data_IF_229135040528
#
_entry.id   IF_229135040528
#
_cell.length_a   1.000
_cell.length_b   1.000
_cell.length_c   1.000
_cell.angle_alpha   90.00
_cell.angle_beta   90.00
_cell.angle_gamma   90.00
#
_symmetry.space_group_name_H-M   'P 1'
#
loop_
_entity.id
_entity.type
_entity.pdbx_description
1 polymer ?
2 non-polymer ?
3 water ?
#
# COMPACT_ATOMS: atom_id res chain seq x y z
N UNK A 19 -9.97 -33.90 13.88
CA UNK A 19 -10.26 -32.50 14.10
C UNK A 19 -9.34 -31.57 13.31
N UNK A 20 -8.19 -31.20 13.88
CA UNK A 20 -7.26 -30.28 13.21
C UNK A 20 -6.69 -29.13 14.03
N UNK A 21 -6.73 -29.24 15.36
CA UNK A 21 -6.19 -28.24 16.29
C UNK A 21 -4.78 -28.67 16.74
N UNK A 22 -3.77 -28.19 16.03
CA UNK A 22 -2.37 -28.41 16.40
C UNK A 22 -1.93 -27.31 17.35
N UNK A 23 -1.00 -27.63 18.25
CA UNK A 23 -0.35 -26.59 19.04
C UNK A 23 1.07 -26.31 18.52
N UNK A 24 1.51 -27.07 17.54
CA UNK A 24 2.82 -26.94 16.95
C UNK A 24 2.68 -27.22 15.46
N UNK A 25 3.57 -26.64 14.69
CA UNK A 25 3.78 -27.09 13.31
C UNK A 25 5.22 -26.76 12.96
N UNK A 26 6.11 -27.75 13.02
CA UNK A 26 7.51 -27.40 12.89
C UNK A 26 7.85 -26.44 14.02
N UNK A 27 8.59 -25.37 13.69
CA UNK A 27 8.95 -24.33 14.67
C UNK A 27 7.89 -23.24 14.77
N UNK A 28 6.74 -23.43 14.16
CA UNK A 28 5.63 -22.51 14.36
C UNK A 28 4.84 -23.04 15.57
N UNK A 29 5.04 -22.42 16.73
CA UNK A 29 4.46 -22.91 17.97
C UNK A 29 3.59 -21.80 18.54
N UNK A 30 2.33 -22.15 18.83
CA UNK A 30 1.36 -21.21 19.36
C UNK A 30 2.00 -20.50 20.53
N UNK A 31 1.62 -19.24 20.71
CA UNK A 31 2.15 -18.31 21.68
C UNK A 31 3.41 -17.61 21.19
N UNK A 32 4.01 -18.01 20.07
CA UNK A 32 5.24 -17.34 19.66
C UNK A 32 4.89 -15.96 19.12
N UNK A 33 5.92 -15.14 18.99
CA UNK A 33 5.77 -13.85 18.35
C UNK A 33 6.16 -13.98 16.89
N UNK A 34 5.54 -13.15 16.05
CA UNK A 34 5.59 -13.38 14.62
C UNK A 34 5.11 -12.11 13.89
N UNK A 35 5.40 -12.04 12.59
CA UNK A 35 4.91 -10.99 11.70
C UNK A 35 3.80 -11.53 10.83
N UNK A 36 2.80 -10.69 10.57
CA UNK A 36 1.66 -11.07 9.75
C UNK A 36 1.26 -9.98 8.79
N UNK A 37 0.79 -10.45 7.62
CA UNK A 37 0.45 -9.57 6.51
C UNK A 37 -1.03 -9.20 6.57
N UNK A 38 -1.30 -7.92 6.60
CA UNK A 38 -2.65 -7.41 6.80
C UNK A 38 -3.24 -7.07 5.45
N UNK A 39 -4.58 -6.88 5.41
CA UNK A 39 -5.29 -6.82 4.12
C UNK A 39 -4.95 -5.52 3.36
N UNK A 40 -4.10 -4.71 3.98
CA UNK A 40 -3.51 -3.47 3.50
C UNK A 40 -2.20 -3.69 2.73
N UNK A 41 -1.67 -4.91 2.74
CA UNK A 41 -0.40 -5.36 2.16
C UNK A 41 0.81 -4.97 2.97
N UNK A 42 0.66 -4.21 4.04
CA UNK A 42 1.74 -4.05 5.00
C UNK A 42 1.64 -5.08 6.13
N UNK A 43 2.79 -5.33 6.78
CA UNK A 43 2.97 -6.37 7.81
C UNK A 43 3.23 -5.78 9.21
N UNK A 44 2.76 -6.49 10.24
CA UNK A 44 2.77 -5.98 11.60
C UNK A 44 3.00 -7.13 12.56
N UNK A 45 3.69 -6.81 13.64
CA UNK A 45 4.02 -7.78 14.67
C UNK A 45 2.78 -8.24 15.42
N UNK A 46 2.79 -9.49 15.84
CA UNK A 46 1.69 -10.06 16.56
C UNK A 46 2.08 -11.31 17.31
N UNK A 47 1.07 -11.98 17.86
CA UNK A 47 1.22 -13.25 18.54
C UNK A 47 0.49 -14.33 17.75
N UNK A 48 1.13 -15.47 17.54
CA UNK A 48 0.46 -16.63 16.92
C UNK A 48 -0.44 -17.33 17.94
N UNK A 49 -1.76 -17.12 17.84
CA UNK A 49 -2.66 -17.69 18.84
C UNK A 49 -3.30 -19.01 18.45
N UNK A 50 -3.04 -19.57 17.27
CA UNK A 50 -3.72 -20.81 16.92
C UNK A 50 -3.22 -21.36 15.61
N UNK A 51 -3.30 -22.70 15.46
CA UNK A 51 -3.04 -23.40 14.21
C UNK A 51 -4.28 -24.21 13.88
N UNK A 52 -4.77 -24.07 12.66
CA UNK A 52 -5.98 -24.76 12.18
C UNK A 52 -5.70 -25.37 10.82
N UNK A 53 -5.59 -26.68 10.77
CA UNK A 53 -5.68 -27.35 9.49
C UNK A 53 -7.02 -26.99 8.85
N UNK A 54 -6.97 -26.48 7.64
CA UNK A 54 -8.17 -26.37 6.81
C UNK A 54 -7.81 -26.72 5.37
N UNK A 55 -8.50 -27.70 4.81
CA UNK A 55 -8.25 -28.15 3.46
C UNK A 55 -6.99 -29.00 3.39
N UNK A 56 -6.27 -28.88 2.29
CA UNK A 56 -5.00 -29.62 2.14
C UNK A 56 -3.89 -29.18 3.10
N UNK A 57 -4.03 -28.00 3.73
CA UNK A 57 -2.95 -27.44 4.53
C UNK A 57 -3.38 -26.64 5.74
N UNK A 58 -2.52 -25.75 6.24
CA UNK A 58 -2.68 -25.14 7.56
C UNK A 58 -2.68 -23.64 7.48
N UNK A 59 -3.48 -23.04 8.35
CA UNK A 59 -3.59 -21.60 8.45
C UNK A 59 -3.29 -21.16 9.87
N UNK A 60 -2.63 -20.01 9.98
CA UNK A 60 -2.03 -19.53 11.21
C UNK A 60 -2.76 -18.24 11.63
N UNK A 61 -3.28 -18.25 12.86
CA UNK A 61 -4.15 -17.19 13.38
C UNK A 61 -3.31 -16.19 14.16
N UNK A 62 -3.26 -14.93 13.70
CA UNK A 62 -2.44 -13.90 14.33
C UNK A 62 -3.33 -12.82 14.97
N UNK A 63 -3.15 -12.61 16.26
CA UNK A 63 -3.66 -11.42 16.94
C UNK A 63 -2.56 -10.37 16.86
N UNK A 64 -2.86 -9.23 16.32
CA UNK A 64 -1.82 -8.24 16.11
C UNK A 64 -1.70 -7.37 17.34
N UNK A 65 -0.48 -6.84 17.54
CA UNK A 65 -0.25 -5.91 18.63
C UNK A 65 -1.09 -4.63 18.46
N UNK A 66 -1.36 -4.19 17.20
CA UNK A 66 -2.35 -3.20 16.73
C UNK A 66 -3.82 -3.74 16.78
N UNK A 67 -4.04 -4.85 17.46
CA UNK A 67 -5.32 -5.33 17.94
C UNK A 67 -6.23 -6.01 16.89
N UNK A 68 -5.96 -5.93 15.57
CA UNK A 68 -6.72 -6.79 14.67
C UNK A 68 -6.45 -8.29 14.88
N UNK A 69 -7.18 -9.15 14.16
CA UNK A 69 -6.82 -10.57 14.03
C UNK A 69 -6.91 -11.03 12.57
N UNK A 70 -6.01 -11.91 12.16
CA UNK A 70 -6.13 -12.52 10.82
C UNK A 70 -5.74 -14.00 10.88
N UNK A 71 -6.39 -14.77 10.03
CA UNK A 71 -6.09 -16.18 9.83
C UNK A 71 -5.41 -16.37 8.47
N UNK A 72 -4.12 -16.68 8.51
CA UNK A 72 -3.20 -16.47 7.39
C UNK A 72 -2.55 -17.76 6.92
N UNK A 73 -2.38 -17.86 5.62
CA UNK A 73 -1.56 -18.93 5.08
C UNK A 73 -0.10 -18.70 5.44
N UNK A 74 0.68 -19.78 5.34
CA UNK A 74 2.08 -19.81 5.79
C UNK A 74 3.04 -18.89 5.03
N UNK A 75 2.69 -18.47 3.84
CA UNK A 75 3.46 -17.48 3.10
C UNK A 75 3.05 -16.05 3.42
N UNK A 76 2.05 -15.86 4.28
CA UNK A 76 1.69 -14.52 4.76
C UNK A 76 2.04 -14.34 6.25
N UNK A 77 2.93 -15.15 6.78
CA UNK A 77 3.55 -14.89 8.07
C UNK A 77 5.06 -14.97 7.92
N UNK A 78 5.76 -14.38 8.88
CA UNK A 78 7.20 -14.27 8.87
C UNK A 78 7.74 -14.34 10.28
N UNK A 79 8.95 -14.90 10.45
CA UNK A 79 9.58 -14.89 11.75
C UNK A 79 10.00 -13.49 12.12
N UNK A 80 10.03 -13.23 13.41
CA UNK A 80 10.39 -11.90 13.88
C UNK A 80 11.86 -11.77 14.15
N UNK A 81 12.69 -12.53 13.46
CA UNK A 81 14.13 -12.33 13.53
C UNK A 81 14.71 -12.08 12.13
N UNK A 82 15.93 -11.54 12.11
CA UNK A 82 16.64 -11.27 10.87
C UNK A 82 17.33 -12.53 10.38
N UNK A 83 17.23 -12.85 9.09
CA UNK A 83 17.82 -14.08 8.58
C UNK A 83 19.32 -14.12 8.81
N UNK A 84 19.90 -15.31 8.94
CA UNK A 84 21.33 -15.41 8.69
C UNK A 84 21.57 -15.17 7.21
N UNK A 85 22.29 -14.10 6.89
CA UNK A 85 22.94 -14.04 5.59
C UNK A 85 23.66 -15.37 5.41
N UNK A 86 23.60 -15.91 4.19
CA UNK A 86 23.99 -17.30 3.88
C UNK A 86 22.86 -18.29 4.18
N UNK A 87 21.67 -17.82 4.46
CA UNK A 87 20.47 -18.58 4.15
C UNK A 87 19.73 -17.94 3.01
N UNK A 88 20.04 -16.69 2.70
CA UNK A 88 19.31 -15.97 1.68
C UNK A 88 20.01 -16.14 0.35
N UNK A 89 19.19 -16.22 -0.68
CA UNK A 89 19.67 -16.52 -2.00
C UNK A 89 18.76 -15.75 -2.94
N UNK A 90 19.08 -15.78 -4.23
CA UNK A 90 18.25 -15.06 -5.17
C UNK A 90 16.94 -15.84 -5.33
N UNK A 91 15.82 -15.14 -5.17
CA UNK A 91 14.53 -15.78 -5.10
C UNK A 91 13.96 -15.95 -3.69
N UNK A 92 14.72 -15.62 -2.65
CA UNK A 92 14.19 -15.77 -1.31
C UNK A 92 13.02 -14.85 -1.12
N UNK A 93 11.95 -15.39 -0.52
CA UNK A 93 10.76 -14.64 -0.16
C UNK A 93 10.98 -13.98 1.21
N UNK A 94 10.97 -12.64 1.25
CA UNK A 94 11.24 -11.92 2.48
C UNK A 94 10.17 -10.86 2.73
N UNK A 95 10.21 -10.33 3.92
CA UNK A 95 9.58 -9.07 4.31
C UNK A 95 10.72 -8.10 4.50
N UNK A 96 10.57 -6.87 4.01
CA UNK A 96 11.65 -5.92 4.17
C UNK A 96 11.17 -4.56 4.63
N UNK A 97 12.09 -3.81 5.19
CA UNK A 97 11.79 -2.48 5.67
C UNK A 97 11.75 -1.51 4.49
N UNK A 98 10.68 -0.73 4.39
CA UNK A 98 10.60 0.44 3.53
C UNK A 98 10.53 1.69 4.42
N UNK A 99 11.24 2.75 4.04
CA UNK A 99 11.32 3.99 4.82
C UNK A 99 10.73 5.16 4.04
N UNK A 100 9.69 5.82 4.60
CA UNK A 100 9.05 7.03 4.06
C UNK A 100 9.76 8.27 4.48
N UNK A 101 11.03 8.17 4.82
CA UNK A 101 11.74 9.23 5.48
C UNK A 101 11.97 8.86 6.93
N UNK A 102 11.13 9.42 7.81
CA UNK A 102 11.10 9.04 9.22
C UNK A 102 10.26 7.77 9.46
N UNK A 103 9.16 7.57 8.72
CA UNK A 103 8.27 6.44 8.97
C UNK A 103 8.90 5.15 8.44
N UNK A 104 8.68 4.05 9.14
CA UNK A 104 9.08 2.73 8.66
C UNK A 104 7.86 1.86 8.44
N UNK A 105 7.89 1.11 7.34
CA UNK A 105 6.87 0.12 7.04
C UNK A 105 7.53 -1.20 6.62
N UNK A 106 6.75 -2.27 6.73
CA UNK A 106 7.18 -3.63 6.45
C UNK A 106 6.33 -4.20 5.31
N UNK A 107 7.00 -4.64 4.24
CA UNK A 107 6.35 -5.00 2.98
C UNK A 107 7.05 -6.20 2.32
N UNK A 108 6.28 -7.04 1.64
CA UNK A 108 6.81 -8.30 1.09
C UNK A 108 7.62 -8.06 -0.18
N UNK A 109 8.50 -9.00 -0.50
CA UNK A 109 9.33 -8.84 -1.69
C UNK A 109 10.17 -10.07 -1.90
N UNK A 110 11.08 -9.95 -2.87
CA UNK A 110 11.98 -10.99 -3.37
C UNK A 110 13.42 -10.47 -3.31
N UNK A 111 14.36 -11.34 -2.98
CA UNK A 111 15.79 -11.03 -2.98
C UNK A 111 16.32 -11.18 -4.40
N UNK A 112 16.69 -10.07 -5.01
CA UNK A 112 17.23 -10.03 -6.36
C UNK A 112 18.77 -10.11 -6.41
N UNK A 113 19.46 -9.69 -5.36
CA UNK A 113 20.92 -9.78 -5.23
C UNK A 113 21.26 -9.97 -3.77
N UNK A 114 22.35 -10.68 -3.54
CA UNK A 114 22.97 -10.84 -2.24
C UNK A 114 24.26 -10.03 -2.17
N UNK A 115 24.80 -9.86 -0.98
CA UNK A 115 25.90 -8.90 -0.79
C UNK A 115 27.12 -9.25 -1.61
N UNK A 116 27.56 -8.28 -2.40
CA UNK A 116 28.83 -8.38 -3.10
C UNK A 116 29.57 -7.05 -3.04
N UNK A 117 30.71 -6.99 -3.73
CA UNK A 117 31.52 -5.78 -3.71
C UNK A 117 30.86 -4.67 -4.50
N UNK A 118 30.30 -5.01 -5.66
CA UNK A 118 29.76 -3.93 -6.47
C UNK A 118 28.47 -3.36 -5.91
N UNK A 119 27.76 -4.05 -5.01
CA UNK A 119 26.57 -3.47 -4.40
C UNK A 119 26.82 -3.00 -2.96
N UNK A 120 28.09 -2.96 -2.54
CA UNK A 120 28.47 -2.51 -1.20
C UNK A 120 27.82 -3.41 -0.13
N UNK A 121 27.93 -4.71 -0.37
CA UNK A 121 27.55 -5.77 0.58
C UNK A 121 26.14 -5.56 1.15
N UNK A 122 25.19 -5.26 0.27
CA UNK A 122 23.78 -5.15 0.60
C UNK A 122 22.95 -6.11 -0.22
N UNK A 123 21.68 -6.22 0.16
CA UNK A 123 20.71 -7.03 -0.56
C UNK A 123 19.84 -6.13 -1.44
N UNK A 124 19.61 -6.56 -2.68
CA UNK A 124 18.64 -5.88 -3.51
C UNK A 124 17.30 -6.57 -3.36
N UNK A 125 16.26 -5.80 -3.02
CA UNK A 125 14.91 -6.30 -2.81
C UNK A 125 14.03 -5.79 -3.94
N UNK A 126 13.27 -6.69 -4.53
CA UNK A 126 12.19 -6.32 -5.44
C UNK A 126 10.90 -6.52 -4.66
N UNK A 127 10.26 -5.44 -4.25
CA UNK A 127 8.99 -5.54 -3.52
C UNK A 127 7.84 -5.85 -4.48
N UNK A 128 6.80 -6.49 -3.93
CA UNK A 128 5.62 -6.91 -4.67
C UNK A 128 4.88 -5.76 -5.33
N UNK A 129 5.08 -4.49 -4.92
CA UNK A 129 4.47 -3.39 -5.66
C UNK A 129 5.39 -2.84 -6.75
N UNK A 130 6.49 -3.53 -7.06
CA UNK A 130 7.40 -3.13 -8.12
C UNK A 130 8.52 -2.21 -7.68
N UNK A 131 8.57 -1.86 -6.42
CA UNK A 131 9.61 -0.98 -5.96
C UNK A 131 10.88 -1.78 -5.78
N UNK A 132 12.01 -1.09 -5.76
CA UNK A 132 13.29 -1.74 -5.57
C UNK A 132 14.22 -0.92 -4.68
N UNK A 133 14.99 -1.59 -3.82
CA UNK A 133 15.93 -0.87 -2.98
C UNK A 133 16.95 -1.83 -2.36
N UNK A 134 18.10 -1.29 -1.99
CA UNK A 134 19.13 -2.02 -1.27
C UNK A 134 18.90 -1.94 0.24
N UNK A 135 19.15 -3.05 0.91
CA UNK A 135 18.75 -3.24 2.28
C UNK A 135 19.84 -4.03 3.00
N UNK A 136 19.94 -3.84 4.32
CA UNK A 136 20.89 -4.57 5.17
C UNK A 136 20.26 -5.90 5.69
N UNK A 137 21.10 -6.77 6.30
CA UNK A 137 20.59 -8.03 6.86
C UNK A 137 19.65 -7.78 8.01
N UNK A 138 19.82 -6.65 8.71
CA UNK A 138 19.03 -6.29 9.88
C UNK A 138 17.70 -5.64 9.53
N UNK A 139 17.38 -5.54 8.26
CA UNK A 139 16.13 -4.95 7.83
C UNK A 139 15.30 -5.96 7.10
N UNK A 140 15.58 -7.25 7.29
CA UNK A 140 14.93 -8.33 6.60
C UNK A 140 14.30 -9.30 7.60
N UNK A 141 13.31 -10.08 7.10
CA UNK A 141 12.54 -11.07 7.87
C UNK A 141 12.14 -12.19 6.91
N UNK A 142 12.35 -13.40 7.25
CA UNK A 142 12.10 -14.45 6.28
C UNK A 142 10.65 -14.90 6.35
N UNK A 143 9.98 -14.98 5.21
CA UNK A 143 8.62 -15.51 5.23
C UNK A 143 8.74 -16.97 5.71
N UNK A 144 7.69 -17.47 6.40
CA UNK A 144 7.78 -18.70 7.19
C UNK A 144 7.65 -19.94 6.31
N UNK A 145 6.74 -19.89 5.33
CA UNK A 145 6.40 -21.04 4.50
C UNK A 145 6.19 -20.59 3.05
N UNK A 146 7.21 -20.04 2.43
CA UNK A 146 7.06 -19.56 1.07
C UNK A 146 6.66 -20.67 0.13
N UNK A 147 6.18 -20.27 -1.05
CA UNK A 147 5.84 -21.17 -2.11
C UNK A 147 7.08 -21.68 -2.84
N UNK A 148 6.99 -22.93 -3.28
CA UNK A 148 8.04 -23.59 -4.08
C UNK A 148 8.56 -22.68 -5.18
N UNK A 149 7.66 -22.21 -6.04
CA UNK A 149 8.00 -21.12 -6.96
C UNK A 149 7.65 -19.82 -6.27
N UNK A 150 8.66 -19.18 -5.66
CA UNK A 150 8.41 -18.16 -4.64
C UNK A 150 7.66 -16.97 -5.19
N UNK A 151 7.70 -16.73 -6.51
CA UNK A 151 7.05 -15.58 -7.11
C UNK A 151 5.58 -15.83 -7.31
N UNK A 152 5.11 -17.01 -6.98
CA UNK A 152 3.77 -17.35 -7.41
C UNK A 152 2.67 -16.76 -6.53
N UNK A 153 2.99 -16.17 -5.38
CA UNK A 153 2.04 -15.41 -4.58
C UNK A 153 2.19 -13.90 -4.73
N UNK A 154 2.91 -13.45 -5.74
CA UNK A 154 2.95 -12.02 -6.04
C UNK A 154 1.69 -11.68 -6.81
N UNK A 155 0.89 -10.76 -6.27
CA UNK A 155 -0.48 -10.56 -6.75
C UNK A 155 -0.56 -9.71 -8.00
N UNK A 156 0.20 -8.63 -8.08
CA UNK A 156 0.28 -7.85 -9.33
C UNK A 156 0.89 -8.71 -10.42
N UNK A 157 0.10 -9.01 -11.48
CA UNK A 157 0.55 -9.98 -12.50
C UNK A 157 1.81 -9.48 -13.21
N UNK A 158 1.85 -8.20 -13.53
CA UNK A 158 3.01 -7.63 -14.19
C UNK A 158 4.29 -7.73 -13.34
N UNK A 159 4.17 -7.71 -11.99
CA UNK A 159 5.36 -7.89 -11.16
C UNK A 159 5.74 -9.34 -11.06
N UNK A 160 4.76 -10.19 -10.80
CA UNK A 160 5.05 -11.62 -10.80
C UNK A 160 5.82 -12.01 -12.07
N UNK A 161 5.39 -11.51 -13.22
CA UNK A 161 6.04 -11.97 -14.45
C UNK A 161 7.48 -11.46 -14.50
N UNK A 162 7.71 -10.21 -14.14
CA UNK A 162 9.08 -9.72 -14.17
C UNK A 162 9.97 -10.52 -13.24
N UNK A 163 9.43 -10.94 -12.09
CA UNK A 163 10.22 -11.68 -11.11
C UNK A 163 10.44 -13.13 -11.56
N UNK A 164 9.41 -13.80 -12.09
CA UNK A 164 9.60 -15.14 -12.68
C UNK A 164 10.68 -15.11 -13.79
N UNK A 165 10.64 -14.11 -14.67
CA UNK A 165 11.63 -14.00 -15.72
C UNK A 165 13.00 -13.77 -15.11
N UNK A 166 13.10 -12.77 -14.25
CA UNK A 166 14.36 -12.46 -13.62
C UNK A 166 14.96 -13.66 -12.89
N UNK A 167 14.16 -14.35 -12.08
CA UNK A 167 14.73 -15.41 -11.27
C UNK A 167 15.16 -16.57 -12.14
N UNK A 168 14.33 -16.88 -13.14
CA UNK A 168 14.58 -18.03 -14.00
C UNK A 168 15.81 -17.83 -14.89
N UNK A 169 16.04 -16.59 -15.38
CA UNK A 169 17.22 -16.26 -16.16
C UNK A 169 18.50 -16.08 -15.33
N UNK A 170 18.38 -15.77 -14.04
CA UNK A 170 19.56 -15.44 -13.24
C UNK A 170 20.54 -16.59 -13.33
N UNK A 171 21.84 -16.32 -13.38
CA UNK A 171 22.51 -15.01 -13.31
C UNK A 171 22.60 -14.19 -14.61
N UNK A 172 21.85 -14.48 -15.67
CA UNK A 172 21.76 -13.53 -16.77
C UNK A 172 20.97 -12.32 -16.30
N UNK A 173 21.51 -11.12 -16.52
CA UNK A 173 20.95 -9.90 -15.93
C UNK A 173 21.27 -8.68 -16.77
N UNK A 174 20.56 -8.49 -17.89
CA UNK A 174 20.90 -7.36 -18.75
C UNK A 174 20.59 -6.04 -18.09
N UNK A 175 21.53 -5.11 -18.23
CA UNK A 175 21.40 -3.78 -17.71
C UNK A 175 22.03 -2.81 -18.66
N UNK A 176 21.39 -1.68 -18.84
CA UNK A 176 22.06 -0.56 -19.49
C UNK A 176 23.01 0.09 -18.50
N UNK A 177 24.04 0.71 -19.03
CA UNK A 177 24.95 1.50 -18.23
C UNK A 177 24.54 2.96 -18.34
N UNK A 178 24.77 3.72 -17.27
CA UNK A 178 24.37 5.11 -17.18
C UNK A 178 25.41 5.88 -16.38
N UNK A 179 25.62 7.14 -16.77
CA UNK A 179 26.54 8.04 -16.10
C UNK A 179 25.73 9.22 -15.58
N UNK A 180 26.12 9.74 -14.43
CA UNK A 180 25.44 10.90 -13.88
C UNK A 180 25.31 11.97 -14.95
N UNK A 181 24.19 12.69 -14.95
CA UNK A 181 23.97 13.74 -15.90
C UNK A 181 23.31 13.33 -17.19
N UNK A 182 23.34 12.04 -17.54
CA UNK A 182 22.87 11.60 -18.85
C UNK A 182 21.38 11.80 -19.05
N UNK A 183 20.99 12.14 -20.26
CA UNK A 183 19.65 12.61 -20.57
C UNK A 183 18.91 11.52 -21.33
N UNK A 184 17.82 11.01 -20.74
CA UNK A 184 17.08 9.91 -21.33
C UNK A 184 15.60 10.12 -21.06
N UNK A 185 14.81 9.31 -21.74
CA UNK A 185 13.41 9.24 -21.50
C UNK A 185 13.14 8.06 -20.55
N UNK A 186 12.26 8.29 -19.56
CA UNK A 186 11.83 7.27 -18.61
C UNK A 186 10.31 7.20 -18.61
N UNK A 187 9.78 6.00 -18.74
CA UNK A 187 8.35 5.77 -18.76
C UNK A 187 7.76 6.01 -17.38
N UNK A 188 6.47 6.40 -17.37
CA UNK A 188 5.68 6.47 -16.15
C UNK A 188 4.21 6.58 -16.51
N UNK A 189 3.39 5.70 -15.93
CA UNK A 189 1.96 5.66 -16.18
C UNK A 189 1.68 5.69 -17.67
N UNK A 190 2.54 5.08 -18.45
CA UNK A 190 2.24 4.79 -19.83
C UNK A 190 2.87 5.74 -20.81
N UNK A 191 3.52 6.81 -20.35
CA UNK A 191 4.11 7.80 -21.23
C UNK A 191 5.60 7.98 -20.90
N UNK A 192 6.31 8.57 -21.85
CA UNK A 192 7.74 8.79 -21.72
C UNK A 192 8.04 10.26 -21.44
N UNK A 193 8.97 10.49 -20.53
CA UNK A 193 9.18 11.80 -19.96
C UNK A 193 10.64 12.17 -20.09
N UNK A 194 10.91 13.42 -20.47
CA UNK A 194 12.25 13.96 -20.38
C UNK A 194 12.77 13.79 -18.96
N UNK A 195 13.98 13.27 -18.82
CA UNK A 195 14.51 12.90 -17.52
C UNK A 195 16.04 12.86 -17.53
N UNK A 196 16.61 12.73 -16.32
CA UNK A 196 18.04 12.86 -16.13
C UNK A 196 18.57 11.85 -15.11
N UNK A 197 19.72 11.27 -15.42
CA UNK A 197 20.37 10.33 -14.54
C UNK A 197 21.14 11.14 -13.49
N UNK A 198 20.69 11.07 -12.26
CA UNK A 198 21.26 11.90 -11.23
C UNK A 198 22.10 11.17 -10.20
N UNK A 199 22.18 9.84 -10.25
CA UNK A 199 23.01 9.06 -9.34
C UNK A 199 22.95 7.60 -9.75
N UNK A 200 24.06 6.91 -9.60
CA UNK A 200 24.12 5.47 -9.78
C UNK A 200 24.58 4.85 -8.46
N UNK A 201 23.87 3.82 -8.03
CA UNK A 201 24.21 3.07 -6.83
C UNK A 201 23.99 1.65 -7.27
N UNK A 202 25.05 1.01 -7.71
CA UNK A 202 24.98 -0.41 -7.93
C UNK A 202 24.15 -0.80 -9.13
N UNK A 203 23.07 -1.55 -8.91
CA UNK A 203 22.17 -1.92 -9.99
C UNK A 203 20.98 -1.00 -10.09
N UNK A 204 20.91 0.01 -9.20
CA UNK A 204 19.91 1.05 -9.22
C UNK A 204 20.49 2.37 -9.72
N UNK A 205 19.59 3.20 -10.26
CA UNK A 205 19.91 4.52 -10.76
C UNK A 205 18.81 5.47 -10.27
N UNK A 206 19.19 6.69 -9.90
CA UNK A 206 18.20 7.67 -9.48
C UNK A 206 17.90 8.60 -10.62
N UNK A 207 16.61 8.76 -10.90
CA UNK A 207 16.15 9.47 -12.08
C UNK A 207 15.37 10.69 -11.65
N UNK A 208 15.64 11.81 -12.29
CA UNK A 208 14.87 13.02 -12.10
C UNK A 208 13.96 13.23 -13.30
N UNK A 209 12.68 13.11 -13.08
CA UNK A 209 11.71 13.52 -14.06
C UNK A 209 11.66 15.05 -14.11
N UNK A 210 11.90 15.62 -15.29
CA UNK A 210 12.24 17.04 -15.38
C UNK A 210 11.03 17.95 -15.20
N UNK A 211 10.01 17.83 -16.06
CA UNK A 211 8.87 18.75 -15.96
C UNK A 211 8.42 18.89 -14.53
N UNK A 212 8.38 17.79 -13.83
CA UNK A 212 7.58 17.65 -12.66
C UNK A 212 8.43 17.55 -11.40
N UNK A 213 9.71 17.22 -11.53
CA UNK A 213 10.73 17.27 -10.49
C UNK A 213 10.76 16.07 -9.55
N UNK A 214 10.07 14.99 -9.86
CA UNK A 214 10.16 13.77 -9.06
C UNK A 214 11.50 13.06 -9.21
N UNK A 215 11.91 12.36 -8.16
CA UNK A 215 12.97 11.39 -8.26
C UNK A 215 12.40 10.02 -7.93
N UNK A 216 12.93 8.98 -8.59
CA UNK A 216 12.84 7.66 -7.98
C UNK A 216 14.03 6.80 -8.37
N UNK A 217 14.22 5.78 -7.54
CA UNK A 217 15.18 4.72 -7.84
C UNK A 217 14.55 3.66 -8.76
N UNK A 218 15.24 3.37 -9.87
CA UNK A 218 14.83 2.35 -10.84
C UNK A 218 15.97 1.37 -11.06
N UNK A 219 15.64 0.09 -11.12
CA UNK A 219 16.57 -0.97 -11.52
C UNK A 219 17.12 -0.69 -12.93
N UNK A 220 18.43 -0.91 -13.10
CA UNK A 220 19.00 -0.59 -14.40
C UNK A 220 18.66 -1.63 -15.46
N UNK A 221 18.09 -2.77 -15.10
CA UNK A 221 17.59 -3.69 -16.09
C UNK A 221 16.15 -3.45 -16.43
N UNK A 222 15.55 -2.43 -15.85
CA UNK A 222 14.15 -2.17 -16.05
C UNK A 222 13.84 -1.55 -17.40
N UNK A 223 12.80 -2.03 -17.99
CA UNK A 223 12.35 -1.61 -19.31
C UNK A 223 11.67 -0.25 -19.33
N UNK A 224 11.55 0.44 -18.17
CA UNK A 224 11.07 1.83 -18.15
C UNK A 224 12.13 2.84 -18.59
N UNK A 225 13.39 2.47 -18.44
CA UNK A 225 14.51 3.23 -18.99
C UNK A 225 14.59 3.02 -20.50
N UNK A 226 14.70 4.13 -21.26
CA UNK A 226 14.57 3.98 -22.71
C UNK A 226 15.73 3.18 -23.30
N UNK A 227 16.99 3.46 -22.99
CA UNK A 227 18.08 2.58 -23.46
C UNK A 227 17.84 1.10 -23.25
N UNK A 228 17.17 0.71 -22.17
CA UNK A 228 16.92 -0.70 -21.89
C UNK A 228 15.71 -1.20 -22.66
N UNK A 229 14.69 -0.36 -22.77
CA UNK A 229 13.56 -0.62 -23.67
C UNK A 229 14.01 -0.81 -25.11
N UNK A 230 15.05 -0.08 -25.53
CA UNK A 230 15.53 -0.09 -26.92
C UNK A 230 16.67 -1.07 -27.18
N UNK A 231 17.42 -1.45 -26.15
CA UNK A 231 18.35 -2.56 -26.29
C UNK A 231 17.60 -3.82 -26.70
N UNK A 232 16.47 -4.06 -25.99
CA UNK A 232 15.68 -5.30 -25.99
C UNK A 232 14.67 -5.42 -27.16
N UNK A 233 14.23 -4.31 -27.79
CA UNK A 233 13.31 -4.42 -28.96
C UNK A 233 14.09 -4.30 -30.29
N UNK B 19 -25.98 -13.34 -24.42
CA UNK B 19 -24.67 -13.44 -23.80
C UNK B 19 -24.45 -12.56 -22.57
N UNK B 20 -24.59 -11.24 -22.73
CA UNK B 20 -24.33 -10.30 -21.65
C UNK B 20 -23.22 -9.29 -21.95
N UNK B 21 -22.99 -9.01 -23.22
CA UNK B 21 -21.92 -8.09 -23.64
C UNK B 21 -22.49 -6.71 -24.00
N UNK B 22 -23.03 -6.02 -22.98
CA UNK B 22 -23.52 -4.67 -23.20
C UNK B 22 -22.39 -3.82 -23.77
N UNK B 23 -22.71 -2.56 -24.09
CA UNK B 23 -21.69 -1.60 -24.49
C UNK B 23 -21.80 -0.25 -23.79
N UNK B 24 -22.81 -0.04 -22.96
CA UNK B 24 -22.93 1.21 -22.24
C UNK B 24 -23.86 0.99 -21.05
N UNK B 25 -23.29 0.75 -19.86
CA UNK B 25 -24.08 0.58 -18.64
C UNK B 25 -24.19 1.94 -17.95
N UNK B 26 -25.41 2.51 -17.93
CA UNK B 26 -25.54 3.87 -17.43
C UNK B 26 -24.71 4.83 -18.26
N UNK B 27 -23.99 5.74 -17.59
CA UNK B 27 -23.00 6.59 -18.26
C UNK B 27 -21.57 5.99 -18.24
N UNK B 28 -21.44 4.67 -18.08
CA UNK B 28 -20.17 3.96 -18.30
C UNK B 28 -20.17 3.41 -19.71
N UNK B 29 -19.16 3.74 -20.47
CA UNK B 29 -19.26 3.58 -21.92
C UNK B 29 -17.90 3.21 -22.46
N UNK B 30 -17.84 2.10 -23.20
CA UNK B 30 -16.56 1.59 -23.68
C UNK B 30 -15.75 2.73 -24.29
N UNK B 31 -14.43 2.67 -24.06
CA UNK B 31 -13.37 3.54 -24.57
C UNK B 31 -13.23 4.85 -23.76
N UNK B 32 -14.07 5.09 -22.74
CA UNK B 32 -13.88 6.23 -21.82
C UNK B 32 -12.63 6.05 -20.94
N UNK B 33 -12.01 7.17 -20.60
CA UNK B 33 -11.00 7.19 -19.55
C UNK B 33 -11.64 6.89 -18.21
N UNK B 34 -10.95 6.11 -17.39
CA UNK B 34 -11.48 5.71 -16.09
C UNK B 34 -10.31 5.56 -15.12
N UNK B 35 -10.61 5.49 -13.82
CA UNK B 35 -9.65 5.12 -12.79
C UNK B 35 -9.95 3.71 -12.32
N UNK B 36 -8.90 2.89 -12.21
CA UNK B 36 -9.05 1.51 -11.79
C UNK B 36 -8.12 1.16 -10.64
N UNK B 37 -8.61 0.24 -9.80
CA UNK B 37 -7.92 -0.19 -8.59
C UNK B 37 -7.07 -1.41 -8.89
N UNK B 38 -5.78 -1.28 -8.68
CA UNK B 38 -4.88 -2.39 -8.84
C UNK B 38 -4.83 -3.21 -7.58
N UNK B 39 -4.21 -4.39 -7.70
CA UNK B 39 -4.06 -5.35 -6.63
C UNK B 39 -3.11 -4.86 -5.55
N UNK B 40 -2.33 -3.83 -5.85
CA UNK B 40 -1.49 -3.07 -4.94
C UNK B 40 -2.32 -2.19 -4.02
N UNK B 41 -3.62 -2.04 -4.31
CA UNK B 41 -4.58 -1.19 -3.63
C UNK B 41 -4.44 0.25 -4.06
N UNK B 42 -3.52 0.52 -4.92
CA UNK B 42 -3.31 1.86 -5.40
C UNK B 42 -4.08 1.98 -6.72
N UNK B 43 -4.59 3.17 -7.03
CA UNK B 43 -5.47 3.35 -8.20
C UNK B 43 -4.73 4.09 -9.31
N UNK B 44 -5.17 3.84 -10.56
CA UNK B 44 -4.43 4.19 -11.78
C UNK B 44 -5.36 4.35 -12.96
N UNK B 45 -4.94 5.20 -13.90
CA UNK B 45 -5.72 5.56 -15.07
C UNK B 45 -5.59 4.53 -16.19
N UNK B 46 -6.70 4.23 -16.82
CA UNK B 46 -6.72 3.46 -18.06
C UNK B 46 -7.98 3.75 -18.86
N UNK B 47 -8.37 2.79 -19.67
CA UNK B 47 -9.51 2.93 -20.56
C UNK B 47 -10.48 1.81 -20.24
N UNK B 48 -11.76 2.09 -20.36
CA UNK B 48 -12.79 1.05 -20.19
C UNK B 48 -12.94 0.31 -21.52
N UNK B 49 -12.40 -0.91 -21.63
CA UNK B 49 -12.42 -1.64 -22.90
C UNK B 49 -13.55 -2.66 -23.01
N UNK B 50 -14.30 -2.92 -21.95
CA UNK B 50 -15.48 -3.77 -22.10
C UNK B 50 -16.30 -3.76 -20.84
N UNK B 51 -17.57 -4.06 -21.00
CA UNK B 51 -18.47 -4.40 -19.91
C UNK B 51 -18.90 -5.84 -20.09
N UNK B 52 -19.17 -6.52 -18.98
CA UNK B 52 -19.59 -7.92 -19.00
C UNK B 52 -20.69 -8.16 -17.99
N UNK B 53 -21.84 -8.64 -18.45
CA UNK B 53 -22.84 -9.07 -17.49
C UNK B 53 -22.31 -10.32 -16.80
N UNK B 54 -22.38 -10.32 -15.49
CA UNK B 54 -22.15 -11.55 -14.76
C UNK B 54 -23.16 -11.58 -13.62
N UNK B 55 -24.12 -12.49 -13.74
CA UNK B 55 -25.09 -12.74 -12.72
C UNK B 55 -25.94 -11.53 -12.48
N UNK B 56 -26.10 -11.17 -11.20
CA UNK B 56 -26.96 -10.01 -10.86
C UNK B 56 -26.67 -8.76 -11.70
N UNK B 57 -25.42 -8.49 -12.02
CA UNK B 57 -25.04 -7.23 -12.63
C UNK B 57 -23.93 -7.33 -13.66
N UNK B 58 -22.91 -6.50 -13.50
CA UNK B 58 -21.92 -6.28 -14.56
C UNK B 58 -20.55 -6.00 -13.97
N UNK B 59 -19.50 -6.45 -14.66
CA UNK B 59 -18.12 -6.10 -14.33
C UNK B 59 -17.46 -5.37 -15.50
N UNK B 60 -16.40 -4.63 -15.19
CA UNK B 60 -15.85 -3.62 -16.07
C UNK B 60 -14.37 -3.86 -16.24
N UNK B 61 -13.94 -4.07 -17.49
CA UNK B 61 -12.59 -4.52 -17.82
C UNK B 61 -11.74 -3.32 -18.22
N UNK B 62 -10.58 -3.16 -17.58
CA UNK B 62 -9.78 -1.95 -17.71
C UNK B 62 -8.37 -2.32 -18.17
N UNK B 63 -7.95 -1.75 -19.30
CA UNK B 63 -6.55 -1.74 -19.72
C UNK B 63 -5.95 -0.50 -19.10
N UNK B 64 -4.96 -0.70 -18.25
CA UNK B 64 -4.22 0.39 -17.62
C UNK B 64 -3.16 0.92 -18.56
N UNK B 65 -2.98 2.24 -18.52
CA UNK B 65 -1.86 2.87 -19.19
C UNK B 65 -0.54 2.17 -18.97
N UNK B 66 -0.33 1.62 -17.75
CA UNK B 66 0.81 0.73 -17.41
C UNK B 66 0.42 -0.75 -17.64
N UNK B 67 0.00 -1.00 -18.89
CA UNK B 67 -0.11 -2.29 -19.58
C UNK B 67 -0.97 -3.39 -18.90
N UNK B 68 -1.22 -3.32 -17.59
CA UNK B 68 -2.01 -4.37 -16.97
C UNK B 68 -3.45 -4.34 -17.41
N UNK B 69 -4.14 -5.47 -17.28
CA UNK B 69 -5.56 -5.52 -17.60
C UNK B 69 -6.28 -6.09 -16.40
N UNK B 70 -7.43 -5.53 -16.09
CA UNK B 70 -8.12 -6.00 -14.92
C UNK B 70 -9.63 -5.97 -15.13
N UNK B 71 -10.30 -7.03 -14.70
CA UNK B 71 -11.75 -7.08 -14.74
C UNK B 71 -12.25 -6.75 -13.35
N UNK B 72 -13.04 -5.71 -13.24
CA UNK B 72 -13.18 -5.02 -11.97
C UNK B 72 -14.64 -4.79 -11.67
N UNK B 73 -15.01 -4.99 -10.41
CA UNK B 73 -16.36 -4.64 -10.06
C UNK B 73 -16.49 -3.12 -10.02
N UNK B 74 -17.74 -2.66 -10.08
CA UNK B 74 -18.04 -1.25 -10.24
C UNK B 74 -17.74 -0.38 -9.04
N UNK B 75 -17.45 -0.98 -7.90
CA UNK B 75 -16.97 -0.17 -6.79
C UNK B 75 -15.44 -0.04 -6.78
N UNK B 76 -14.76 -0.62 -7.79
CA UNK B 76 -13.31 -0.56 -7.93
C UNK B 76 -12.91 0.18 -9.20
N UNK B 77 -13.83 0.92 -9.78
CA UNK B 77 -13.54 1.92 -10.80
C UNK B 77 -14.11 3.26 -10.37
N UNK B 78 -13.40 4.32 -10.71
CA UNK B 78 -13.87 5.66 -10.41
C UNK B 78 -13.84 6.50 -11.68
N UNK B 79 -14.70 7.52 -11.72
CA UNK B 79 -14.65 8.49 -12.81
C UNK B 79 -13.37 9.30 -12.78
N UNK B 80 -12.96 9.71 -13.99
CA UNK B 80 -11.79 10.56 -14.22
C UNK B 80 -12.11 12.05 -14.10
N UNK B 81 -13.14 12.41 -13.37
CA UNK B 81 -13.44 13.81 -13.14
C UNK B 81 -13.65 14.02 -11.65
N UNK B 82 -13.53 15.30 -11.25
CA UNK B 82 -13.69 15.64 -9.85
C UNK B 82 -15.18 15.86 -9.51
N UNK B 83 -15.73 15.37 -8.39
CA UNK B 83 -17.18 15.55 -8.16
C UNK B 83 -17.49 17.01 -7.93
N UNK B 84 -18.76 17.38 -8.03
CA UNK B 84 -19.18 18.66 -7.44
C UNK B 84 -19.29 18.50 -5.94
N UNK B 85 -18.57 19.35 -5.20
CA UNK B 85 -18.93 19.51 -3.80
C UNK B 85 -20.42 19.77 -3.76
N UNK B 86 -21.05 19.43 -2.65
CA UNK B 86 -22.50 19.33 -2.51
C UNK B 86 -23.05 18.02 -2.99
N UNK B 87 -22.31 17.30 -3.84
CA UNK B 87 -22.70 15.92 -4.07
C UNK B 87 -22.11 15.05 -2.99
N UNK B 88 -20.92 15.40 -2.53
CA UNK B 88 -20.31 14.70 -1.43
C UNK B 88 -21.06 14.99 -0.15
N UNK B 89 -21.56 13.93 0.45
CA UNK B 89 -22.09 13.85 1.80
C UNK B 89 -21.13 13.02 2.64
N UNK B 90 -21.32 13.04 3.96
CA UNK B 90 -20.49 12.24 4.85
C UNK B 90 -20.83 10.78 4.67
N UNK B 91 -19.83 9.99 4.30
CA UNK B 91 -20.02 8.61 3.88
C UNK B 91 -19.75 8.37 2.42
N UNK B 92 -19.53 9.40 1.61
CA UNK B 92 -19.27 9.20 0.19
C UNK B 92 -18.03 8.36 -0.04
N UNK B 93 -18.16 7.33 -0.88
CA UNK B 93 -17.04 6.53 -1.36
C UNK B 93 -16.31 7.26 -2.49
N UNK B 94 -15.07 7.64 -2.23
CA UNK B 94 -14.26 8.40 -3.16
C UNK B 94 -12.89 7.76 -3.31
N UNK B 95 -12.14 8.29 -4.26
CA UNK B 95 -10.70 8.07 -4.39
C UNK B 95 -10.01 9.41 -4.18
N UNK B 96 -8.82 9.40 -3.57
CA UNK B 96 -8.20 10.66 -3.14
C UNK B 96 -6.70 10.66 -3.35
N UNK B 97 -6.16 11.83 -3.67
CA UNK B 97 -4.71 11.99 -3.82
C UNK B 97 -4.01 11.92 -2.47
N UNK B 98 -2.90 11.20 -2.45
CA UNK B 98 -2.02 11.08 -1.30
C UNK B 98 -0.62 11.45 -1.74
N UNK B 99 -0.01 12.41 -1.06
CA UNK B 99 1.30 12.94 -1.43
C UNK B 99 2.39 12.32 -0.55
N UNK B 100 3.06 11.30 -1.07
CA UNK B 100 4.02 10.47 -0.31
C UNK B 100 5.38 11.01 -0.63
N UNK B 101 5.78 12.00 0.16
CA UNK B 101 6.92 12.79 -0.25
C UNK B 101 6.67 13.49 -1.57
N UNK B 102 7.32 13.01 -2.64
CA UNK B 102 7.38 13.71 -3.91
C UNK B 102 6.48 13.11 -4.98
N UNK B 103 6.13 11.82 -4.85
CA UNK B 103 5.21 11.23 -5.80
C UNK B 103 3.78 11.46 -5.33
N UNK B 104 2.83 11.25 -6.23
CA UNK B 104 1.43 11.33 -5.89
C UNK B 104 0.78 9.99 -6.19
N UNK B 105 -0.08 9.55 -5.28
CA UNK B 105 -0.69 8.22 -5.32
C UNK B 105 -2.19 8.39 -5.17
N UNK B 106 -2.94 7.42 -5.62
CA UNK B 106 -4.39 7.45 -5.54
C UNK B 106 -4.83 6.24 -4.74
N UNK B 107 -5.63 6.51 -3.70
CA UNK B 107 -6.06 5.54 -2.71
C UNK B 107 -7.52 5.80 -2.38
N UNK B 108 -8.22 4.76 -1.93
CA UNK B 108 -9.66 4.88 -1.73
C UNK B 108 -9.97 5.29 -0.31
N UNK B 109 -11.13 5.92 -0.14
CA UNK B 109 -11.59 6.18 1.20
C UNK B 109 -13.02 6.64 1.29
N UNK B 110 -13.31 7.25 2.43
CA UNK B 110 -14.65 7.66 2.80
C UNK B 110 -14.54 9.11 3.24
N UNK B 111 -15.52 9.93 2.84
CA UNK B 111 -15.60 11.31 3.28
C UNK B 111 -16.06 11.34 4.72
N UNK B 112 -15.22 11.88 5.60
CA UNK B 112 -15.60 12.05 7.00
C UNK B 112 -16.31 13.39 7.27
N UNK B 113 -15.81 14.49 6.69
CA UNK B 113 -16.34 15.84 6.90
C UNK B 113 -16.42 16.53 5.56
N UNK B 114 -17.43 17.35 5.40
CA UNK B 114 -17.52 18.20 4.22
C UNK B 114 -17.03 19.59 4.59
N UNK B 115 -16.79 20.46 3.60
CA UNK B 115 -16.24 21.80 3.89
C UNK B 115 -17.05 22.62 4.89
N UNK B 116 -16.36 23.38 5.73
CA UNK B 116 -16.99 24.30 6.66
C UNK B 116 -15.93 25.28 7.17
N UNK B 117 -16.30 26.12 8.14
CA UNK B 117 -15.35 27.15 8.63
C UNK B 117 -14.18 26.50 9.33
N UNK B 118 -14.48 25.71 10.36
CA UNK B 118 -13.42 25.16 11.19
C UNK B 118 -12.39 24.36 10.39
N UNK B 119 -12.82 23.58 9.40
CA UNK B 119 -11.84 22.81 8.63
C UNK B 119 -11.33 23.60 7.44
N UNK B 120 -11.75 24.86 7.31
CA UNK B 120 -11.23 25.77 6.29
C UNK B 120 -11.54 25.23 4.90
N UNK B 121 -12.83 24.89 4.72
CA UNK B 121 -13.42 24.50 3.42
C UNK B 121 -12.67 23.35 2.76
N UNK B 122 -12.54 22.24 3.48
CA UNK B 122 -11.88 21.04 2.97
C UNK B 122 -12.67 19.80 3.34
N UNK B 123 -12.34 18.71 2.65
CA UNK B 123 -12.94 17.42 2.93
C UNK B 123 -11.98 16.56 3.76
N UNK B 124 -12.48 16.02 4.89
CA UNK B 124 -11.74 15.06 5.69
C UNK B 124 -11.95 13.67 5.11
N UNK B 125 -10.85 13.01 4.76
CA UNK B 125 -10.88 11.71 4.10
C UNK B 125 -10.36 10.65 5.08
N UNK B 126 -11.14 9.61 5.26
CA UNK B 126 -10.72 8.41 5.97
C UNK B 126 -10.38 7.35 4.95
N UNK B 127 -9.10 7.11 4.75
CA UNK B 127 -8.67 6.15 3.77
C UNK B 127 -8.83 4.75 4.29
N UNK B 128 -8.93 3.83 3.30
CA UNK B 128 -9.09 2.41 3.55
C UNK B 128 -7.99 1.80 4.45
N UNK B 129 -6.79 2.41 4.52
CA UNK B 129 -5.75 1.91 5.42
C UNK B 129 -5.68 2.64 6.76
N UNK B 130 -6.72 3.33 7.18
CA UNK B 130 -6.73 3.96 8.50
C UNK B 130 -6.12 5.35 8.55
N UNK B 131 -5.64 5.87 7.43
CA UNK B 131 -5.05 7.20 7.37
C UNK B 131 -6.13 8.26 7.19
N UNK B 132 -5.88 9.45 7.76
CA UNK B 132 -6.80 10.58 7.72
C UNK B 132 -6.09 11.83 7.18
N UNK B 133 -6.79 12.61 6.36
CA UNK B 133 -6.19 13.85 5.84
C UNK B 133 -7.27 14.71 5.20
N UNK B 134 -6.95 16.00 5.12
CA UNK B 134 -7.84 16.99 4.51
C UNK B 134 -7.38 17.21 3.07
N UNK B 135 -8.35 17.30 2.16
CA UNK B 135 -8.07 17.48 0.73
C UNK B 135 -9.14 18.35 0.11
N UNK B 136 -8.81 18.96 -1.03
CA UNK B 136 -9.67 19.81 -1.85
C UNK B 136 -10.55 18.99 -2.80
N UNK B 137 -11.63 19.61 -3.28
CA UNK B 137 -12.48 19.01 -4.32
C UNK B 137 -11.65 18.54 -5.51
N UNK B 138 -10.57 19.22 -5.83
CA UNK B 138 -9.79 18.83 -6.99
C UNK B 138 -8.84 17.68 -6.74
N UNK B 139 -8.86 17.10 -5.56
CA UNK B 139 -8.06 15.91 -5.27
C UNK B 139 -8.91 14.66 -5.13
N UNK B 140 -10.21 14.75 -5.44
CA UNK B 140 -11.15 13.66 -5.21
C UNK B 140 -11.72 13.18 -6.52
N UNK B 141 -12.08 11.89 -6.55
CA UNK B 141 -12.66 11.26 -7.71
C UNK B 141 -13.82 10.41 -7.19
N UNK B 142 -14.98 10.45 -7.80
CA UNK B 142 -16.07 9.64 -7.27
C UNK B 142 -15.99 8.23 -7.83
N UNK B 143 -16.21 7.27 -6.94
CA UNK B 143 -16.29 5.89 -7.35
C UNK B 143 -17.60 5.64 -8.11
N UNK B 144 -17.51 4.89 -9.21
CA UNK B 144 -18.64 4.81 -10.12
C UNK B 144 -19.85 4.17 -9.45
N UNK B 145 -19.67 3.05 -8.78
CA UNK B 145 -20.80 2.24 -8.30
C UNK B 145 -20.53 1.75 -6.88
N UNK B 146 -20.72 2.60 -5.90
CA UNK B 146 -20.54 2.16 -4.51
C UNK B 146 -21.66 1.29 -3.96
N UNK B 147 -21.31 0.48 -2.96
CA UNK B 147 -22.31 -0.32 -2.24
C UNK B 147 -23.26 0.58 -1.46
N UNK B 148 -24.46 0.04 -1.17
CA UNK B 148 -25.47 0.72 -0.35
C UNK B 148 -24.88 1.22 0.96
N UNK B 149 -24.30 0.32 1.71
CA UNK B 149 -23.49 0.66 2.86
C UNK B 149 -22.06 0.78 2.36
N UNK B 150 -21.65 2.03 2.17
CA UNK B 150 -20.47 2.38 1.41
C UNK B 150 -19.19 1.82 2.01
N UNK B 151 -19.17 1.55 3.33
CA UNK B 151 -17.97 1.05 3.99
C UNK B 151 -17.74 -0.46 3.82
N UNK B 152 -18.70 -1.21 3.28
CA UNK B 152 -18.56 -2.65 3.35
C UNK B 152 -17.47 -3.21 2.45
N UNK B 153 -16.94 -2.43 1.50
CA UNK B 153 -15.81 -2.90 0.72
C UNK B 153 -14.48 -2.37 1.27
N UNK B 154 -14.47 -1.95 2.54
CA UNK B 154 -13.22 -1.69 3.25
C UNK B 154 -12.75 -3.03 3.77
N UNK B 155 -11.52 -3.43 3.38
CA UNK B 155 -11.00 -4.79 3.53
C UNK B 155 -10.43 -5.04 4.92
N UNK B 156 -9.77 -4.05 5.50
CA UNK B 156 -9.28 -4.18 6.87
C UNK B 156 -10.45 -3.98 7.83
N UNK B 157 -10.67 -4.96 8.71
CA UNK B 157 -11.91 -5.04 9.52
C UNK B 157 -11.92 -3.93 10.58
N UNK B 158 -10.81 -3.77 11.28
CA UNK B 158 -10.58 -2.65 12.18
C UNK B 158 -11.00 -1.31 11.56
N UNK B 159 -10.53 -1.02 10.33
CA UNK B 159 -10.92 0.24 9.68
C UNK B 159 -12.39 0.24 9.28
N UNK B 160 -12.87 -0.84 8.68
CA UNK B 160 -14.28 -0.92 8.37
C UNK B 160 -15.12 -0.67 9.61
N UNK B 161 -14.76 -1.29 10.73
CA UNK B 161 -15.60 -1.13 11.93
C UNK B 161 -15.66 0.34 12.34
N UNK B 162 -14.54 1.04 12.25
CA UNK B 162 -14.48 2.42 12.70
C UNK B 162 -15.33 3.31 11.81
N UNK B 163 -15.16 3.20 10.49
CA UNK B 163 -15.97 3.97 9.56
C UNK B 163 -17.46 3.75 9.85
N UNK B 164 -17.87 2.49 9.94
CA UNK B 164 -19.26 2.20 10.18
C UNK B 164 -19.75 2.88 11.44
N UNK B 165 -19.00 2.74 12.55
CA UNK B 165 -19.38 3.43 13.78
C UNK B 165 -19.45 4.94 13.56
N UNK B 166 -18.43 5.49 12.91
CA UNK B 166 -18.34 6.92 12.68
C UNK B 166 -19.53 7.43 11.88
N UNK B 167 -19.73 6.85 10.70
CA UNK B 167 -20.84 7.24 9.82
C UNK B 167 -22.17 7.13 10.53
N UNK B 168 -22.30 6.13 11.40
CA UNK B 168 -23.61 5.85 11.99
C UNK B 168 -23.88 6.76 13.18
N UNK B 169 -22.86 7.05 13.96
CA UNK B 169 -23.03 7.99 15.06
C UNK B 169 -23.11 9.44 14.60
N UNK B 170 -22.59 9.76 13.42
CA UNK B 170 -22.54 11.14 12.94
C UNK B 170 -23.94 11.73 13.06
N UNK B 171 -24.07 13.02 13.44
CA UNK B 171 -23.09 14.09 13.72
C UNK B 171 -22.30 13.98 14.99
N UNK B 172 -22.56 12.92 15.75
CA UNK B 172 -21.74 12.65 16.92
C UNK B 172 -20.31 12.40 16.49
N UNK B 173 -19.39 13.00 17.22
CA UNK B 173 -18.00 12.98 16.83
C UNK B 173 -17.15 13.30 18.04
N UNK B 174 -16.98 12.36 18.97
CA UNK B 174 -16.13 12.63 20.13
C UNK B 174 -14.69 12.92 19.72
N UNK B 175 -14.11 13.93 20.35
CA UNK B 175 -12.74 14.33 20.10
C UNK B 175 -12.20 14.96 21.37
N UNK B 176 -10.90 14.86 21.53
CA UNK B 176 -10.19 15.45 22.65
C UNK B 176 -9.59 16.78 22.24
N UNK B 177 -9.51 17.70 23.19
CA UNK B 177 -8.85 18.97 22.98
C UNK B 177 -7.37 18.84 23.26
N UNK B 178 -6.55 19.24 22.30
CA UNK B 178 -5.11 19.18 22.40
C UNK B 178 -4.52 20.52 22.01
N UNK B 179 -3.52 20.98 22.75
CA UNK B 179 -2.88 22.26 22.47
C UNK B 179 -1.43 22.00 22.12
N UNK B 180 -0.85 22.87 21.30
CA UNK B 180 0.51 22.66 20.85
C UNK B 180 1.50 22.66 22.01
N UNK B 181 2.47 21.75 21.97
CA UNK B 181 3.43 21.56 23.05
C UNK B 181 2.97 20.64 24.14
N UNK B 182 1.71 20.25 24.13
CA UNK B 182 1.24 19.31 25.12
C UNK B 182 2.04 18.01 25.03
N UNK B 183 2.25 17.39 26.18
CA UNK B 183 2.93 16.10 26.22
C UNK B 183 1.89 15.05 26.57
N UNK B 184 1.85 14.00 25.75
CA UNK B 184 0.88 12.91 25.87
C UNK B 184 1.59 11.67 25.39
N UNK B 185 1.07 10.52 25.80
CA UNK B 185 1.56 9.28 25.23
C UNK B 185 0.65 8.93 24.04
N UNK B 186 1.27 8.47 22.95
CA UNK B 186 0.51 8.01 21.78
C UNK B 186 0.89 6.57 21.39
N UNK B 187 -0.08 5.86 20.85
CA UNK B 187 0.10 4.43 20.55
C UNK B 187 0.71 4.22 19.17
N UNK B 188 1.50 3.15 19.04
CA UNK B 188 1.97 2.75 17.73
C UNK B 188 2.52 1.34 17.75
N UNK B 189 1.87 0.46 16.99
CA UNK B 189 2.23 -0.94 16.95
C UNK B 189 2.19 -1.52 18.38
N UNK B 190 1.07 -1.34 19.06
CA UNK B 190 0.84 -1.93 20.36
C UNK B 190 1.58 -1.30 21.53
N UNK B 191 2.50 -0.39 21.29
CA UNK B 191 3.26 0.26 22.34
C UNK B 191 2.82 1.72 22.54
N UNK B 192 2.91 2.19 23.77
CA UNK B 192 2.66 3.60 24.06
C UNK B 192 3.97 4.35 24.15
N UNK B 193 4.00 5.54 23.59
CA UNK B 193 5.23 6.24 23.25
C UNK B 193 5.16 7.68 23.77
N UNK B 194 6.29 8.18 24.25
CA UNK B 194 6.39 9.59 24.62
C UNK B 194 6.27 10.46 23.37
N UNK B 195 5.39 11.46 23.41
CA UNK B 195 5.10 12.28 22.25
C UNK B 195 4.76 13.72 22.65
N UNK B 196 4.73 14.59 21.64
CA UNK B 196 4.49 16.02 21.78
C UNK B 196 3.50 16.49 20.71
N UNK B 197 2.57 17.37 21.07
CA UNK B 197 1.65 17.90 20.06
C UNK B 197 2.33 19.07 19.37
N UNK B 198 2.46 18.99 18.05
CA UNK B 198 3.10 20.03 17.28
C UNK B 198 2.11 21.01 16.70
N UNK B 199 0.94 20.53 16.32
CA UNK B 199 0.09 21.32 15.46
C UNK B 199 -1.32 20.77 15.47
N UNK B 200 -2.29 21.65 15.43
CA UNK B 200 -3.69 21.26 15.39
C UNK B 200 -4.28 21.82 14.10
N UNK B 201 -4.72 20.93 13.21
CA UNK B 201 -5.41 21.36 12.01
C UNK B 201 -6.81 20.75 12.06
N UNK B 202 -7.78 21.55 12.48
CA UNK B 202 -9.17 21.12 12.45
C UNK B 202 -9.39 19.87 13.30
N UNK B 203 -9.82 18.79 12.65
CA UNK B 203 -10.09 17.57 13.36
C UNK B 203 -8.87 16.69 13.51
N UNK B 204 -7.69 17.21 13.18
CA UNK B 204 -6.45 16.47 13.19
C UNK B 204 -5.41 17.07 14.12
N UNK B 205 -4.50 16.21 14.57
CA UNK B 205 -3.35 16.67 15.32
C UNK B 205 -2.13 16.00 14.73
N UNK B 206 -1.03 16.75 14.69
CA UNK B 206 0.26 16.24 14.28
C UNK B 206 1.09 15.95 15.52
N UNK B 207 1.60 14.72 15.61
CA UNK B 207 2.23 14.21 16.80
C UNK B 207 3.68 13.91 16.48
N UNK B 208 4.58 14.35 17.37
CA UNK B 208 5.99 14.01 17.29
C UNK B 208 6.24 12.88 18.24
N UNK B 209 6.74 11.77 17.73
CA UNK B 209 7.13 10.64 18.55
C UNK B 209 8.58 10.90 18.93
N UNK B 210 8.84 11.18 20.21
CA UNK B 210 10.10 11.83 20.61
C UNK B 210 11.31 10.91 20.42
N UNK B 211 11.15 9.63 20.71
CA UNK B 211 12.22 8.66 20.52
C UNK B 211 12.61 8.50 19.06
N UNK B 212 11.65 8.07 18.20
CA UNK B 212 11.90 7.83 16.77
C UNK B 212 12.15 9.13 16.02
N UNK B 213 11.58 10.23 16.48
CA UNK B 213 11.56 11.51 15.77
C UNK B 213 10.61 11.49 14.57
N UNK B 214 9.56 10.69 14.65
CA UNK B 214 8.52 10.62 13.63
C UNK B 214 7.41 11.64 13.83
N UNK B 215 6.82 12.07 12.73
CA UNK B 215 5.57 12.80 12.78
C UNK B 215 4.47 12.01 12.05
N UNK B 216 3.29 12.00 12.65
CA UNK B 216 2.08 11.46 12.04
C UNK B 216 0.96 12.48 12.22
N UNK B 217 0.00 12.44 11.31
CA UNK B 217 -1.27 13.12 11.47
C UNK B 217 -2.31 12.11 11.91
N UNK B 218 -3.01 12.44 12.97
CA UNK B 218 -3.90 11.52 13.66
C UNK B 218 -5.20 12.22 13.95
N UNK B 219 -6.30 11.50 13.78
CA UNK B 219 -7.61 12.06 14.06
C UNK B 219 -7.80 12.22 15.57
N UNK B 220 -8.36 13.36 15.99
CA UNK B 220 -8.43 13.67 17.40
C UNK B 220 -9.45 12.81 18.14
N UNK B 221 -10.22 12.00 17.38
CA UNK B 221 -11.12 11.02 17.95
C UNK B 221 -10.51 9.62 17.93
N UNK B 222 -9.18 9.54 17.78
CA UNK B 222 -8.46 8.27 17.82
C UNK B 222 -8.06 7.88 19.23
N UNK B 223 -8.39 6.67 19.60
CA UNK B 223 -7.87 6.11 20.84
C UNK B 223 -6.37 5.82 20.81
N UNK B 224 -5.68 6.09 19.72
CA UNK B 224 -4.24 6.10 19.79
C UNK B 224 -3.74 7.28 20.61
N UNK B 225 -4.56 8.30 20.73
CA UNK B 225 -4.27 9.46 21.57
C UNK B 225 -4.68 9.11 23.00
N UNK B 226 -3.72 9.08 23.90
CA UNK B 226 -4.00 8.57 25.23
C UNK B 226 -5.09 9.36 25.96
N UNK B 227 -5.23 10.68 25.76
CA UNK B 227 -6.40 11.39 26.32
C UNK B 227 -7.73 10.87 25.79
N UNK B 228 -7.78 10.46 24.52
CA UNK B 228 -8.97 9.80 23.99
C UNK B 228 -9.09 8.38 24.54
N UNK B 229 -7.96 7.69 24.65
CA UNK B 229 -7.98 6.33 25.17
C UNK B 229 -8.59 6.28 26.59
N UNK B 230 -8.43 7.31 27.39
CA UNK B 230 -8.95 7.35 28.76
C UNK B 230 -10.38 7.87 28.87
N UNK B 231 -10.72 8.94 28.15
CA UNK B 231 -12.10 9.41 28.10
C UNK B 231 -13.05 8.31 27.63
N UNK B 232 -12.75 7.71 26.46
CA UNK B 232 -13.53 6.59 25.90
C UNK B 232 -13.62 5.38 26.84
N UNK B 233 -12.75 5.30 27.84
CA UNK B 233 -12.82 4.26 28.87
C UNK B 233 -13.52 4.85 30.12
X LIG C 1 7.75 1.95 -8.36
X LIG C 1 9.23 4.00 -8.72
X LIG C 1 8.38 4.41 -5.71
X LIG C 1 8.21 5.42 -3.46
X LIG C 1 3.63 1.49 0.83
X LIG C 1 4.15 2.35 1.77
X LIG C 1 2.22 2.02 3.10
X LIG C 1 2.42 0.87 1.01
X LIG C 1 7.29 -0.98 -1.12
X LIG C 1 5.60 0.18 -0.10
X LIG C 1 4.46 1.16 -0.46
X LIG C 1 5.01 2.36 -0.94
X LIG C 1 5.66 2.09 -2.21
X LIG C 1 6.77 1.05 -1.98
X LIG C 1 7.01 3.32 -4.01
X LIG C 1 7.17 2.26 -6.23
X LIG C 1 7.00 1.40 -7.31
X LIG C 1 7.98 3.29 -6.64
X LIG C 1 3.43 2.62 2.93
X LIG C 1 1.70 1.13 2.18
X LIG C 1 6.39 -0.14 -1.28
X LIG C 1 6.50 3.29 -2.62
X LIG C 1 6.62 2.24 -4.89
X LIG C 1 8.33 3.08 -7.94
X LIG C 1 7.87 4.39 -4.41
X LIG C 1 9.07 5.25 -6.10
X LIG C 1 7.83 1.60 -9.22
X LIG C 1 9.32 3.67 -9.63
X LIG C 1 10.11 4.03 -8.30
X LIG C 1 8.85 4.89 -8.73
X LIG C 1 8.97 5.92 -3.78
X LIG C 1 8.41 5.02 -2.60
X LIG C 1 7.46 6.03 -3.36
X LIG C 1 4.98 2.74 1.62
X LIG C 1 1.74 2.20 3.87
X LIG C 1 2.08 0.28 0.38
X LIG C 1 7.87 -0.99 -1.90
X LIG C 1 6.90 -1.87 -1.00
X LIG C 1 7.81 -0.75 -0.32
X LIG C 1 6.18 0.60 0.57
X LIG C 1 5.23 -0.63 0.26
X LIG C 1 3.89 0.76 -1.15
X LIG C 1 4.30 3.01 -1.06
X LIG C 1 5.67 2.68 -0.30
X LIG C 1 5.04 1.82 -2.90
X LIG C 1 7.49 1.47 -1.49
X LIG C 1 7.12 0.79 -2.85
X LIG C 1 6.51 0.62 -7.32
X LIG C 1 3.77 3.21 3.56
X LIG C 1 0.87 0.74 2.32
X LIG C 1 6.70 3.90 -2.05
X LIG D 1 -2.22 5.56 9.97
X LIG D 1 -0.90 7.29 11.19
X LIG D 1 0.48 7.47 8.31
X LIG D 1 1.89 8.19 6.47
X LIG D 1 0.37 4.04 0.24
X LIG D 1 1.25 4.89 -0.30
X LIG D 1 1.69 3.34 -2.05
X LIG D 1 0.10 2.83 -0.35
X LIG D 1 -3.34 6.28 2.30
X LIG D 1 -1.61 5.33 1.28
X LIG D 1 -0.39 4.45 1.57
X LIG D 1 0.51 5.11 2.46
X LIG D 1 -0.16 5.29 3.77
X LIG D 1 -1.52 6.01 3.60
X LIG D 1 0.19 6.41 6.10
X LIG D 1 -1.28 5.72 7.96
X LIG D 1 -2.27 5.07 8.66
X LIG D 1 -0.66 6.61 8.79
X LIG D 1 1.94 4.56 -1.45
X LIG D 1 0.78 2.47 -1.51
X LIG D 1 -2.34 5.55 2.51
X LIG D 1 0.59 6.27 4.66
X LIG D 1 -0.86 5.58 6.60
X LIG D 1 -1.26 6.49 10.01
X LIG D 1 0.84 7.33 6.96
X LIG D 1 1.01 8.26 9.00
X LIG D 1 -2.77 5.31 10.67
X LIG D 1 -1.43 7.01 11.95
X LIG D 1 -1.05 8.22 11.02
X LIG D 1 0.05 7.15 11.40
X LIG D 1 2.72 7.67 6.37
X LIG D 1 2.04 8.91 7.09
X LIG D 1 1.64 8.55 5.60
X LIG D 1 1.42 5.71 0.11
X LIG D 1 2.14 3.12 -2.83
X LIG D 1 -0.51 2.24 0.04
X LIG D 1 -4.01 5.77 1.82
X LIG D 1 -3.70 6.57 3.16
X LIG D 1 -3.08 7.05 1.78
X LIG D 1 -1.31 6.19 0.92
X LIG D 1 -2.17 4.89 0.63
X LIG D 1 -0.70 3.65 2.01
X LIG D 1 1.29 4.57 2.58
X LIG D 1 0.74 5.98 2.10
X LIG D 1 -0.27 4.44 4.22
X LIG D 1 -1.35 6.96 3.49
X LIG D 1 -2.03 5.89 4.42
X LIG D 1 -2.83 4.40 8.35
X LIG D 1 2.55 5.15 -1.83
X LIG D 1 0.61 1.66 -1.92
X LIG D 1 1.22 6.76 4.34
#
# INVERSE_FOLDING_TARGET
GSSHHHHHHSSGENLYFQGGELSKDGDLIVSMRILGKKRTKTWHKGTLIAIQTVGPGKKYKVKFDNKGKSLLSGNHIAYDYHPPADKLYVGSRVVAKYKDGNQVWLYAGIVAETPNVKNKLRFLIFFDDGYASYVTQSELYPICRPLKKTWEDIEDISCRDFIEEYVTAYPNRPMVLLKSGQLIKTEWEGTWWKSRVEEVDGSLVRILFLDDKRCEWIYRGSTRLEPMFSMKTSSASALE
GSSHHHHHHSSGENLYFQGGELSKDGDLIVSMRILGKKRTKTWHKGTLIAIQTVGPGKKYKVKFDNKGKSLLSGNHIAYDYHPPADKLYVGSRVVAKYKDGNQVWLYAGIVAETPNVKNKLRFLIFFDDGYASYVTQSELYPICRPLKKTWEDIEDISCRDFIEEYVTAYPNRPMVLLKSGQLIKTEWEGTWWKSRVEEVDGSLVRILFLDDKRCEWIYRGSTRLEPMFSMKTSSASALE
FN9 C13 C15 C17 C20 C21 C22 C24 C26 C01 C03 C04 C05 C06 C07 C09 C11 C12 C16 C23 C25 N02 N08 N10 N14 N19 O18 H131 H151 H153 H152 H201 H203 H202 H221 H241 H261 H013 H012 H011 H032 H031 H041 H051 H052 H061 H071 H072 H121 H231 H251 H081
FN9 C13 C15 C17 C20 C21 C22 C24 C26 C01 C03 C04 C05 C06 C07 C09 C11 C12 C16 C23 C25 N02 N08 N10 N14 N19 O18 H131 H151 H153 H152 H201 H203 H202 H221 H241 H261 H013 H012 H011 H032 H031 H041 H051 H052 H061 H071 H072 H121 H231 H251 H081
#
